data_IF_657540502274
#
_entry.id   IF_657540502274
#
_cell.length_a   1.000
_cell.length_b   1.000
_cell.length_c   1.000
_cell.angle_alpha   90.00
_cell.angle_beta   90.00
_cell.angle_gamma   90.00
#
_symmetry.space_group_name_H-M   'P 1'
#
loop_
_entity.id
_entity.type
_entity.pdbx_description
1 polymer ?
#
# COMPACT_ATOMS: atom_id res chain seq x y z
N UNK A 1 29.22 -12.86 -32.09
CA UNK A 1 27.86 -12.79 -31.17
C UNK A 1 28.52 -12.93 -29.76
N UNK A 2 27.90 -11.30 -29.17
CA UNK A 2 28.12 -11.04 -27.68
C UNK A 2 27.32 -11.63 -26.92
N UNK A 3 28.07 -12.85 -25.95
CA UNK A 3 27.41 -13.86 -25.14
C UNK A 3 26.64 -12.58 -23.97
N UNK A 4 26.77 -11.58 -23.27
CA UNK A 4 27.06 -10.54 -22.70
C UNK A 4 25.24 -9.92 -22.36
N UNK A 5 24.40 -10.12 -23.84
CA UNK A 5 23.06 -9.45 -24.55
C UNK A 5 21.98 -10.08 -23.40
N UNK A 6 21.92 -11.58 -23.56
CA UNK A 6 20.67 -11.92 -22.72
C UNK A 6 20.79 -12.02 -21.33
N UNK A 7 22.20 -11.92 -20.54
CA UNK A 7 21.61 -12.46 -18.91
C UNK A 7 21.59 -10.84 -18.87
N UNK A 8 21.97 -9.99 -18.91
CA UNK A 8 21.42 -8.61 -19.07
C UNK A 8 19.99 -8.09 -19.10
N UNK A 9 19.66 -8.38 -19.67
CA UNK A 9 18.06 -8.26 -19.81
C UNK A 9 17.41 -9.28 -18.54
N UNK A 10 17.72 -10.80 -18.30
CA UNK A 10 16.86 -10.80 -17.23
C UNK A 10 17.13 -10.54 -16.08
N UNK A 11 18.43 -9.53 -15.99
CA UNK A 11 18.83 -9.04 -14.49
C UNK A 11 17.62 -7.83 -14.24
N UNK A 12 17.60 -7.13 -15.36
CA UNK A 12 17.15 -5.88 -15.53
C UNK A 12 15.45 -6.29 -15.22
N UNK A 13 14.87 -7.04 -16.09
CA UNK A 13 13.68 -7.88 -16.00
C UNK A 13 12.82 -8.43 -14.54
N UNK A 14 14.12 -8.84 -14.08
CA UNK A 14 13.84 -9.58 -12.92
C UNK A 14 13.77 -8.02 -11.50
N UNK A 15 14.66 -7.03 -11.89
CA UNK A 15 14.91 -6.32 -11.24
C UNK A 15 13.42 -5.30 -11.41
N UNK A 16 13.16 -4.69 -12.44
CA UNK A 16 11.84 -4.23 -12.64
C UNK A 16 10.38 -4.82 -11.63
N UNK A 17 10.29 -6.08 -12.07
CA UNK A 17 9.28 -7.00 -11.39
C UNK A 17 9.51 -6.83 -9.77
N UNK A 18 10.49 -7.36 -9.46
CA UNK A 18 10.98 -6.99 -7.92
C UNK A 18 10.49 -5.54 -7.83
N UNK A 19 10.78 -4.90 -7.93
CA UNK A 19 10.53 -3.61 -7.83
C UNK A 19 9.27 -2.86 -7.83
N UNK A 20 8.04 -3.81 -8.62
CA UNK A 20 6.64 -3.65 -8.82
C UNK A 20 6.47 -4.53 -7.22
N UNK A 21 6.70 -5.46 -6.82
CA UNK A 21 6.41 -5.95 -6.22
C UNK A 21 6.50 -5.16 -5.16
N UNK A 22 7.47 -4.84 -4.71
CA UNK A 22 8.26 -3.64 -3.16
C UNK A 22 7.24 -2.64 -3.63
N UNK A 23 7.39 -1.88 -4.41
CA UNK A 23 6.13 -0.92 -4.28
C UNK A 23 4.86 -1.40 -4.11
N UNK A 24 3.98 -2.30 -4.36
CA UNK A 24 2.41 -2.82 -3.86
C UNK A 24 3.16 -3.32 -2.38
N UNK A 25 3.89 -3.83 -1.83
CA UNK A 25 4.22 -4.11 -0.30
C UNK A 25 3.88 -3.06 0.69
N UNK A 26 4.84 -1.80 -0.16
CA UNK A 26 4.74 -0.40 0.73
C UNK A 26 3.54 0.26 0.62
N UNK A 27 2.66 0.36 -0.50
CA UNK A 27 1.42 0.81 -0.87
C UNK A 27 0.07 -0.11 0.56
N UNK A 28 0.51 -1.52 0.09
CA UNK A 28 -0.71 -2.26 0.99
C UNK A 28 -0.06 -1.75 2.42
N UNK A 29 1.44 -1.99 3.42
CA UNK A 29 1.17 -0.93 4.29
C UNK A 29 0.67 0.51 4.80
N UNK A 30 0.47 0.77 3.94
CA UNK A 30 0.04 2.47 3.69
C UNK A 30 -1.45 2.15 3.81
N UNK A 31 -2.09 1.16 2.92
CA UNK A 31 -3.23 0.75 3.38
C UNK A 31 -4.29 0.56 4.82
N UNK A 32 -3.11 -0.60 4.81
CA UNK A 32 -3.58 -1.55 6.52
C UNK A 32 -3.21 0.13 7.64
N UNK A 33 -2.19 0.60 7.36
CA UNK A 33 -1.68 1.56 8.48
C UNK A 33 -3.03 2.77 8.91
N UNK A 34 -3.65 3.06 7.41
CA UNK A 34 -4.77 4.17 7.68
C UNK A 34 -5.94 3.38 7.96
N UNK A 35 -6.06 2.02 7.54
CA UNK A 35 -7.23 0.94 8.04
C UNK A 35 -6.99 1.26 9.61
N UNK A 36 -5.73 0.90 10.48
CA UNK A 36 -5.43 0.53 11.47
C UNK A 36 -6.02 1.89 12.34
N UNK A 37 -5.81 3.16 11.74
CA UNK A 37 -6.40 4.26 12.62
C UNK A 37 -7.64 4.61 12.15
N UNK A 38 -8.41 3.68 11.33
CA UNK A 38 -10.09 3.80 11.52
C UNK A 38 -10.52 2.56 12.38
N UNK A 39 -9.80 1.57 13.41
CA UNK A 39 -10.12 0.95 14.26
C UNK A 39 -10.15 -0.51 13.41
N UNK A 40 -9.51 -0.70 12.19
CA UNK A 40 -10.18 -2.07 10.94
C UNK A 40 -8.25 -2.91 11.25
N UNK A 41 -9.08 -3.92 11.14
CA UNK A 41 -8.19 -5.34 11.13
C UNK A 41 -6.85 -4.97 10.18
N UNK A 42 -5.99 -4.29 10.38
CA UNK A 42 -5.08 -4.13 9.99
C UNK A 42 -4.07 -5.69 8.65
N UNK A 43 -4.41 -6.76 9.45
CA UNK A 43 -4.07 -7.93 8.64
C UNK A 43 -4.60 -7.96 7.37
N UNK A 44 -6.15 -7.47 7.56
CA UNK A 44 -7.35 -8.25 6.22
C UNK A 44 -6.62 -7.04 5.25
N UNK A 45 -6.64 -5.54 5.94
CA UNK A 45 -6.49 -4.47 4.98
C UNK A 45 -4.91 -4.75 3.74
N UNK A 46 -4.16 -5.36 4.85
CA UNK A 46 -2.88 -5.75 4.09
C UNK A 46 -2.92 -6.61 2.93
N UNK A 47 -3.80 -8.11 3.19
CA UNK A 47 -3.24 -8.78 2.52
C UNK A 47 -4.75 -8.46 1.36
N UNK A 48 -5.75 -8.03 1.78
CA UNK A 48 -6.58 -7.47 0.72
C UNK A 48 -5.88 -6.06 -0.19
N UNK A 49 -5.40 -5.34 -0.09
CA UNK A 49 -4.08 -4.76 -0.98
C UNK A 49 -3.79 -5.23 -1.76
N UNK A 50 -2.53 -6.07 -0.89
CA UNK A 50 -1.48 -7.00 -1.75
C UNK A 50 -1.81 -7.70 -2.63
N UNK A 51 -2.76 -8.63 -2.44
CA UNK A 51 -3.71 -10.10 -3.54
C UNK A 51 -4.45 -9.00 -4.36
N UNK A 52 -5.41 -8.32 -4.11
CA UNK A 52 -6.65 -7.45 -4.98
C UNK A 52 -6.12 -6.43 -5.50
N UNK A 53 -5.09 -5.89 -5.22
CA UNK A 53 -4.18 -4.72 -6.07
C UNK A 53 -4.94 -3.10 -4.52
N UNK A 54 -4.06 -2.52 -4.55
CA UNK A 54 -4.25 -0.99 -3.73
C UNK A 54 -5.51 -0.49 -3.97
N UNK A 55 -5.84 -0.19 -5.13
CA UNK A 55 -6.66 0.92 -5.09
C UNK A 55 -8.45 0.94 -4.57
N UNK A 56 -8.97 -0.47 -4.75
CA UNK A 56 -9.97 -0.88 -4.05
C UNK A 56 -10.18 -0.82 -2.44
N UNK A 57 -8.63 -1.24 -1.94
CA UNK A 57 -8.94 -1.56 -0.71
C UNK A 57 -9.02 -0.03 0.43
N UNK A 58 -7.53 1.01 -0.81
CA UNK A 58 -7.41 2.48 -0.41
C UNK A 58 -8.87 3.33 -0.59
N UNK A 59 -9.45 3.03 -1.62
CA UNK A 59 -10.48 3.65 -1.26
C UNK A 59 -11.77 3.22 -0.01
N UNK A 60 -11.65 2.35 0.31
CA UNK A 60 -12.72 1.45 0.87
C UNK A 60 -12.08 2.48 2.43
N UNK A 61 -10.47 2.38 2.67
CA UNK A 61 -10.43 2.66 3.63
C UNK A 61 -10.32 4.74 3.34
N UNK A 62 -10.50 5.05 2.73
CA UNK A 62 -10.96 6.40 2.04
C UNK A 62 -11.91 7.14 2.71
N UNK A 63 -13.16 6.03 2.38
CA UNK A 63 -14.44 6.45 2.71
C UNK A 63 -14.90 5.82 3.82
N UNK A 64 -14.33 5.33 4.81
CA UNK A 64 -14.66 4.65 6.23
C UNK A 64 -14.55 6.38 7.29
N UNK A 65 -15.26 6.20 7.92
CA UNK A 65 -15.01 7.14 9.02
C UNK A 65 -14.04 6.86 10.05
N UNK A 66 -13.32 8.41 10.26
CA UNK A 66 -12.32 8.13 11.41
C UNK A 66 -13.03 7.94 12.96
N UNK A 67 -12.35 7.16 13.93
CA UNK A 67 -12.86 6.96 15.59
C UNK A 67 -12.75 8.81 16.05
N UNK A 68 -13.69 8.76 16.85
CA UNK A 68 -14.09 9.86 17.43
C UNK A 68 -13.39 10.75 18.47
N UNK A 69 -12.46 9.94 18.85
CA UNK A 69 -11.47 9.82 19.90
C UNK A 69 -10.15 10.25 19.32
N UNK A 70 -10.01 10.02 17.83
CA UNK A 70 -8.73 9.57 17.31
C UNK A 70 -7.94 11.35 16.98
N UNK A 71 -7.20 11.24 18.04
CA UNK A 71 -6.59 12.94 17.95
C UNK A 71 -5.81 13.21 16.84
N UNK A 72 -5.37 12.54 15.63
CA UNK A 72 -5.08 12.49 13.97
C UNK A 72 -6.35 13.00 13.36
N UNK A 73 -7.74 13.25 13.92
CA UNK A 73 -8.85 13.92 13.23
C UNK A 73 -8.94 14.92 12.54
N UNK A 74 -8.80 14.77 11.02
CA UNK A 74 -8.78 16.39 10.42
C UNK A 74 -9.81 17.41 11.32
N UNK A 75 -10.90 17.11 11.13
CA UNK A 75 -11.62 18.23 11.83
C UNK A 75 -11.22 18.58 13.37
N UNK A 76 -10.08 17.75 14.14
CA UNK A 76 -9.71 18.69 15.01
C UNK A 76 -7.98 19.54 14.61
N UNK A 77 -7.59 19.45 13.32
CA UNK A 77 -6.87 20.10 13.14
C UNK A 77 -7.02 21.70 12.29
N UNK A 78 -9.11 21.77 12.32
CA UNK A 78 -9.18 22.98 11.52
C UNK A 78 -9.88 23.93 12.84
N UNK A 79 -9.08 23.11 13.92
CA UNK A 79 -9.84 24.12 14.92
C UNK A 79 -8.72 25.27 16.09
N UNK A 80 -7.25 24.57 15.37
CA UNK A 80 -6.20 25.03 15.95
C UNK A 80 -6.07 26.40 14.78
#
# INVERSE_FOLDING_TARGET
MNPLLPATYDLAYSLVLGGLVLVNVLVSLLVAMAAKRKDRAFGSFFWLSFAMGFLIPALVVAALPFREDDPDRPSNKSRL
#
